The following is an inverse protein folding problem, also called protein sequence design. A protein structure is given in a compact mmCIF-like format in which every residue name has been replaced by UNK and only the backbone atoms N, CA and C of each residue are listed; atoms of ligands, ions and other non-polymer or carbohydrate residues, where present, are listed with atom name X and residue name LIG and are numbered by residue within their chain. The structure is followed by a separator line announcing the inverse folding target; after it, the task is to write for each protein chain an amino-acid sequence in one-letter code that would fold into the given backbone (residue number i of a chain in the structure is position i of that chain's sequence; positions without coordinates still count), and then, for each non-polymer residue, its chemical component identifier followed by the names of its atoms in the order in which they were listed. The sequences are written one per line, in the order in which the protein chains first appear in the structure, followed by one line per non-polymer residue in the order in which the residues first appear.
data_IF_244606217444
#
_entry.id   IF_244606217444
#
_cell.length_a   1.000
_cell.length_b   1.000
_cell.length_c   1.000
_cell.angle_alpha   90.00
_cell.angle_beta   90.00
_cell.angle_gamma   90.00
#
_symmetry.space_group_name_H-M   'P 1'
#
loop_
_entity.id
_entity.type
_entity.pdbx_description
1 polymer ?
#
# COMPACT_ATOMS: atom_id res chain seq x y z
N UNK A 1 -10.18 -3.40 12.36
CA UNK A 1 -11.18 -2.32 13.61
C UNK A 1 -12.24 -2.06 12.69
N UNK A 2 -12.30 -1.36 11.49
CA UNK A 2 -13.38 -0.90 10.83
C UNK A 2 -14.82 -1.77 10.69
N UNK A 3 -14.74 -2.90 9.77
CA UNK A 3 -15.21 -3.54 9.73
C UNK A 3 -16.06 -4.25 10.65
N UNK A 4 -15.61 -4.59 11.88
CA UNK A 4 -16.43 -5.31 13.08
C UNK A 4 -17.60 -3.74 13.62
N UNK A 5 -17.01 -2.68 13.41
CA UNK A 5 -18.14 -1.50 13.39
C UNK A 5 -19.18 -1.68 12.68
N UNK A 6 -18.32 -1.91 11.46
CA UNK A 6 -19.46 -1.60 9.94
C UNK A 6 -20.89 -2.40 10.57
N UNK A 7 -20.81 -4.04 10.29
CA UNK A 7 -21.47 -4.95 10.53
C UNK A 7 -22.31 -4.69 12.00
N UNK A 8 -21.76 -4.07 12.86
CA UNK A 8 -22.96 -3.74 14.28
C UNK A 8 -23.89 -2.48 13.85
N UNK A 9 -23.07 -1.62 13.06
CA UNK A 9 -23.96 -0.58 12.82
C UNK A 9 -24.97 -1.15 11.70
N UNK A 10 -24.73 -1.83 10.61
CA UNK A 10 -25.67 -2.29 9.72
C UNK A 10 -26.52 -2.81 10.26
N UNK A 11 -26.78 -3.95 11.37
CA UNK A 11 -27.21 -4.40 12.00
C UNK A 11 -28.36 -3.82 12.44
N UNK A 12 -27.88 -2.42 13.53
CA UNK A 12 -28.99 -1.66 14.14
C UNK A 12 -29.58 -1.07 13.26
N UNK A 13 -28.99 -0.51 11.84
CA UNK A 13 -30.12 0.01 10.99
C UNK A 13 -31.34 -0.49 10.41
N UNK A 14 -30.75 -2.01 10.22
CA UNK A 14 -31.82 -3.08 9.68
C UNK A 14 -33.12 -3.22 10.34
N UNK A 15 -32.38 -3.83 11.67
CA UNK A 15 -33.39 -3.68 13.35
C UNK A 15 -34.38 -2.28 12.87
N UNK A 16 -34.04 -1.20 12.98
CA UNK A 16 -34.59 0.17 13.39
C UNK A 16 -35.76 -0.10 11.63
N UNK A 17 -35.43 -0.40 10.32
CA UNK A 17 -36.25 -0.69 8.95
C UNK A 17 -37.28 -1.31 9.56
N UNK A 18 -36.86 -2.58 10.00
CA UNK A 18 -38.01 -3.95 10.21
C UNK A 18 -38.74 -3.32 11.26
N UNK A 19 -38.58 -2.75 12.28
CA UNK A 19 -39.31 -1.97 13.61
C UNK A 19 -40.29 -0.79 13.12
N UNK A 20 -39.58 0.00 11.70
CA UNK A 20 -40.58 0.86 11.12
C UNK A 20 -41.36 0.47 9.89
N UNK A 21 -41.23 -0.25 9.42
CA UNK A 21 -41.91 -0.46 8.26
C UNK A 21 -43.30 -1.82 9.26
N UNK A 22 -43.13 -2.15 10.66
CA UNK A 22 -44.15 -3.06 10.92
C UNK A 22 -44.95 -1.79 11.52
N UNK A 23 -44.13 -0.97 12.53
CA UNK A 23 -44.94 0.47 12.41
C UNK A 23 -46.10 0.94 11.51
N UNK A 24 -45.53 1.25 10.53
CA UNK A 24 -45.94 1.15 8.85
C UNK A 24 -47.10 0.60 8.30
N UNK A 25 -47.45 -0.63 8.33
CA UNK A 25 -48.22 -1.28 8.12
C UNK A 25 -49.35 -1.11 9.46
N UNK A 26 -49.06 -1.20 10.76
CA UNK A 26 -49.96 -1.23 12.13
C UNK A 26 -50.96 0.60 11.31
N UNK A 27 -50.06 1.37 10.82
CA UNK A 27 -50.78 2.56 10.93
C UNK A 27 -51.52 2.88 9.64
N UNK A 28 -50.93 2.05 8.43
CA UNK A 28 -51.39 2.27 7.16
C UNK A 28 -53.03 1.63 7.22
N UNK A 29 -52.73 0.02 7.93
CA UNK A 29 -54.15 -0.69 7.94
C UNK A 29 -54.63 0.14 9.14
N UNK A 30 -55.00 1.19 10.29
CA UNK A 30 -55.73 1.48 11.09
C UNK A 30 -56.13 2.70 9.99
N UNK A 31 -55.27 3.32 9.30
CA UNK A 31 -56.05 4.63 8.55
C UNK A 31 -56.93 4.17 7.11
N UNK A 32 -56.35 3.11 6.45
CA UNK A 32 -57.35 2.61 5.53
C UNK A 32 -58.45 1.20 5.88
N UNK A 33 -58.70 1.70 7.10
CA UNK A 33 -59.86 0.82 7.86
C UNK A 33 -60.68 1.59 7.98
N UNK A 34 -61.83 1.63 7.32
CA UNK A 34 -63.14 1.99 7.73
C UNK A 34 -63.94 2.28 8.68
N UNK A 35 -63.75 2.91 9.90
CA UNK A 35 -63.82 2.99 11.03
C UNK A 35 -65.13 3.23 11.09
N UNK A 36 -66.92 2.87 11.63
CA UNK A 36 -66.05 1.97 12.68
C UNK A 36 -66.52 0.15 12.21
N UNK A 37 -65.67 -0.38 13.21
CA UNK A 37 -65.34 -1.56 12.89
C UNK A 37 -66.11 -2.78 12.79
N UNK A 38 -67.12 -2.87 13.37
CA UNK A 38 -68.10 -4.37 13.80
C UNK A 38 -68.61 -5.09 11.85
N UNK A 39 -68.26 -4.60 11.10
CA UNK A 39 -68.41 -5.37 9.95
C UNK A 39 -67.48 -5.17 8.80
N UNK A 40 -66.35 -4.84 8.72
CA UNK A 40 -64.79 -4.64 7.68
C UNK A 40 -64.75 -6.35 7.17
N UNK A 41 -64.85 -6.55 5.97
CA UNK A 41 -64.20 -7.56 5.28
C UNK A 41 -62.80 -7.41 4.84
N UNK A 42 -62.08 -8.37 5.26
CA UNK A 42 -60.70 -7.99 5.03
C UNK A 42 -60.53 -7.46 3.43
N UNK A 43 -59.78 -6.11 3.15
CA UNK A 43 -60.07 -5.97 1.54
C UNK A 43 -58.13 -6.31 0.79
N UNK A 44 -58.39 -7.10 0.56
CA UNK A 44 -57.34 -7.80 -0.13
C UNK A 44 -55.93 -6.71 -1.36
N UNK A 45 -56.95 -5.63 -1.72
CA UNK A 45 -56.66 -4.79 -3.12
C UNK A 45 -55.75 -3.98 -1.83
N UNK A 46 -56.53 -3.52 -1.04
CA UNK A 46 -56.06 -2.56 0.34
C UNK A 46 -54.48 -3.28 0.88
N UNK A 47 -54.70 -3.88 1.17
CA UNK A 47 -53.56 -5.16 2.27
C UNK A 47 -52.67 -5.41 1.31
N UNK A 48 -52.87 -5.54 0.22
CA UNK A 48 -51.53 -5.58 -1.25
C UNK A 48 -50.82 -4.08 -1.33
N UNK A 49 -51.63 -3.15 -1.53
CA UNK A 49 -51.23 -1.85 -1.72
C UNK A 49 -50.28 -1.45 -0.31
N UNK A 50 -51.25 -1.77 0.79
CA UNK A 50 -50.10 -0.90 1.65
C UNK A 50 -48.59 -1.91 2.11
N UNK A 51 -48.98 -3.12 1.82
CA UNK A 51 -47.68 -4.10 1.79
C UNK A 51 -46.65 -3.71 0.62
N UNK A 52 -47.05 -3.34 -0.42
CA UNK A 52 -46.27 -2.78 -1.65
C UNK A 52 -45.83 -1.59 -1.59
N UNK A 53 -46.21 -0.85 -0.64
CA UNK A 53 -45.62 0.57 -0.47
C UNK A 53 -44.80 0.26 1.01
N UNK A 54 -44.95 -0.51 1.56
CA UNK A 54 -44.36 -0.32 2.91
C UNK A 54 -42.62 -1.24 2.08
N UNK A 55 -42.91 -1.87 1.25
CA UNK A 55 -41.22 -2.87 0.77
C UNK A 55 -40.79 -1.81 -0.55
N UNK A 56 -41.31 -1.12 -0.84
CA UNK A 56 -41.15 0.12 -1.60
C UNK A 56 -40.21 1.26 -0.98
N UNK A 57 -40.73 1.36 0.24
CA UNK A 57 -40.35 2.18 1.36
C UNK A 57 -39.30 1.56 1.96
N UNK A 58 -39.10 0.49 2.15
CA UNK A 58 -37.65 -0.41 2.39
C UNK A 58 -36.63 -0.37 1.82
N UNK A 59 -37.08 -0.77 0.73
CA UNK A 59 -35.90 -0.51 -0.60
C UNK A 59 -35.55 0.11 -0.92
N UNK A 60 -35.76 1.50 -0.61
CA UNK A 60 -35.50 2.92 -0.70
C UNK A 60 -34.60 3.37 0.28
N UNK A 61 -34.97 2.82 1.59
CA UNK A 61 -33.81 2.85 2.20
C UNK A 61 -32.41 1.90 2.30
N UNK A 62 -32.96 0.41 2.50
CA UNK A 62 -32.16 -0.56 1.86
C UNK A 62 -30.87 -0.47 1.07
N UNK A 63 -31.42 0.23 -0.42
CA UNK A 63 -30.60 0.23 -1.62
C UNK A 63 -29.39 0.72 -1.52
N UNK A 64 -29.35 2.49 -0.49
CA UNK A 64 -28.13 2.92 -0.66
C UNK A 64 -27.67 2.16 0.48
N UNK A 65 -27.87 1.42 1.21
CA UNK A 65 -26.70 0.88 2.37
C UNK A 65 -26.28 -0.39 1.80
N UNK A 66 -26.78 -1.34 1.02
CA UNK A 66 -26.51 -2.53 0.43
C UNK A 66 -25.70 -1.66 -1.10
N UNK A 67 -25.67 -0.49 -1.62
CA UNK A 67 -24.67 -0.15 -2.31
C UNK A 67 -23.67 0.77 -1.49
N UNK A 68 -23.86 1.23 -0.62
CA UNK A 68 -22.17 1.54 0.22
C UNK A 68 -21.39 0.32 0.64
N UNK A 69 -22.11 -0.85 1.48
CA UNK A 69 -21.29 -1.91 1.64
C UNK A 69 -20.99 -2.43 0.02
N UNK A 70 -21.35 -2.29 -0.74
CA UNK A 70 -20.87 -3.37 -1.87
C UNK A 70 -19.70 -2.28 -2.74
N UNK A 71 -19.68 -0.73 -2.54
CA UNK A 71 -18.81 0.28 -2.91
C UNK A 71 -17.44 0.23 -1.83
N UNK A 72 -17.58 0.06 -0.76
CA UNK A 72 -16.26 -0.41 0.00
C UNK A 72 -15.86 -1.76 0.19
N UNK A 73 -16.53 -2.76 0.00
CA UNK A 73 -15.99 -4.37 -0.42
C UNK A 73 -14.75 -4.17 -1.95
N UNK A 74 -15.37 -3.20 -2.79
CA UNK A 74 -15.16 -3.12 -3.99
C UNK A 74 -13.88 -2.18 -4.32
N UNK A 75 -13.74 -1.33 -3.44
CA UNK A 75 -12.67 -0.59 -2.98
C UNK A 75 -11.06 -0.67 -2.06
N UNK A 76 -11.54 -1.66 -1.25
CA UNK A 76 -10.94 -2.59 -0.47
C UNK A 76 -10.17 -3.96 -1.44
N UNK A 77 -10.87 -4.32 -2.61
CA UNK A 77 -10.61 -5.60 -3.44
C UNK A 77 -10.04 -4.67 -4.28
N UNK A 78 -9.89 -3.85 -5.05
CA UNK A 78 -9.51 -2.90 -6.11
C UNK A 78 -7.84 -1.93 -5.51
N UNK A 79 -8.27 -1.93 -3.80
CA UNK A 79 -6.62 -1.58 -3.75
C UNK A 79 -5.90 -2.60 -3.08
N UNK A 80 -6.08 -3.68 -3.18
CA UNK A 80 -5.74 -5.19 -2.97
C UNK A 80 -4.56 -5.29 -4.60
N UNK A 81 -5.63 -5.12 -4.93
CA UNK A 81 -5.35 -5.60 -6.62
C UNK A 81 -4.00 -4.28 -7.50
N UNK A 82 -4.34 -3.35 -7.16
CA UNK A 82 -3.14 -2.28 -6.90
C UNK A 82 -2.46 -2.56 -6.12
N UNK A 83 -1.94 -2.72 -5.28
CA UNK A 83 -0.89 -3.01 -4.37
C UNK A 83 -0.57 -4.33 -4.80
N UNK A 84 -1.14 -5.60 -4.98
CA UNK A 84 -0.43 -6.30 -5.84
C UNK A 84 0.31 -6.11 -7.11
N UNK A 85 0.22 -5.58 -8.36
CA UNK A 85 0.70 -4.79 -9.48
C UNK A 85 1.82 -4.06 -8.91
N UNK A 86 1.49 -3.09 -8.02
CA UNK A 86 3.04 -1.87 -7.35
C UNK A 86 3.72 -2.72 -6.83
N UNK A 87 3.46 -3.80 -5.72
CA UNK A 87 4.52 -4.45 -5.16
C UNK A 87 5.53 -5.26 -5.93
N UNK A 88 4.86 -5.93 -7.55
CA UNK A 88 5.53 -6.35 -8.05
C UNK A 88 6.62 -5.15 -8.77
N UNK A 89 6.38 -3.97 -9.25
CA UNK A 89 6.99 -3.29 -9.86
C UNK A 89 8.33 -3.00 -8.89
N UNK A 90 7.84 -2.32 -7.62
CA UNK A 90 8.82 -2.65 -6.25
C UNK A 90 9.33 -2.95 -6.68
N UNK A 91 9.21 -4.82 -6.11
CA UNK A 91 10.11 -5.50 -6.27
C UNK A 91 11.20 -5.80 -7.34
N UNK A 92 10.77 -5.56 -8.55
CA UNK A 92 11.51 -5.37 -10.13
C UNK A 92 12.51 -4.25 -9.57
N UNK A 93 12.14 -3.24 -9.59
CA UNK A 93 12.99 -1.83 -9.08
C UNK A 93 14.36 -2.30 -7.74
N UNK A 94 13.74 -3.26 -7.02
CA UNK A 94 14.71 -3.64 -5.69
C UNK A 94 15.63 -4.33 -6.43
N UNK A 95 15.36 -5.07 -7.03
CA UNK A 95 15.86 -6.08 -7.50
C UNK A 95 17.54 -5.29 -9.15
N UNK A 96 16.54 -4.44 -9.98
CA UNK A 96 17.82 -4.12 -10.54
C UNK A 96 18.69 -3.08 -9.70
N UNK A 97 18.54 -2.40 -8.71
CA UNK A 97 19.39 -1.74 -7.48
C UNK A 97 19.97 -2.79 -7.09
N UNK A 98 19.44 -4.15 -6.77
CA UNK A 98 20.50 -4.68 -6.05
C UNK A 98 21.39 -5.46 -7.70
N UNK A 99 21.32 -5.43 -8.93
CA UNK A 99 22.17 -6.08 -10.01
C UNK A 99 22.98 -4.49 -9.74
N UNK A 100 22.28 -3.16 -9.87
CA UNK A 100 23.84 -1.87 -9.81
C UNK A 100 24.82 -2.53 -8.92
N UNK A 101 23.91 -2.61 -6.98
CA UNK A 101 25.24 -2.27 -5.82
C UNK A 101 25.94 -3.45 -6.43
N UNK A 102 26.17 -4.83 -7.05
CA UNK A 102 26.53 -6.11 -7.31
C UNK A 102 27.63 -5.47 -8.20
N UNK A 103 27.35 -5.23 -8.92
CA UNK A 103 28.37 -4.70 -10.90
C UNK A 103 28.98 -3.31 -10.35
N UNK A 104 28.88 -2.29 -9.50
CA UNK A 104 29.49 -1.16 -8.96
C UNK A 104 30.70 -1.72 -8.07
N UNK A 105 30.55 -2.48 -7.46
CA UNK A 105 31.91 -3.28 -6.41
C UNK A 105 32.36 -3.95 -7.11
N UNK A 106 32.36 -4.60 -8.63
CA UNK A 106 33.19 -5.32 -9.32
C UNK A 106 33.73 -4.36 -10.47
N UNK A 107 33.31 -3.12 -11.10
CA UNK A 107 33.45 -2.23 -11.73
C UNK A 107 33.67 -0.96 -11.53
N UNK A 108 33.89 -0.20 -10.41
CA UNK A 108 34.13 1.05 -10.12
C UNK A 108 36.11 1.41 -10.14
N UNK A 109 36.65 0.20 -10.15
CA UNK A 109 38.10 0.79 -10.79
C UNK A 109 38.85 0.84 -12.07
N UNK A 110 37.69 0.65 -13.34
CA UNK A 110 37.78 1.06 -14.51
C UNK A 110 37.32 2.07 -15.24
N UNK A 111 36.63 2.45 -15.09
CA UNK A 111 35.51 3.36 -15.95
C UNK A 111 34.76 4.78 -15.13
N UNK A 112 34.99 5.74 -15.61
CA UNK A 112 34.33 6.92 -15.05
C UNK A 112 32.86 7.25 -15.73
N UNK A 113 33.06 7.13 -17.12
CA UNK A 113 31.48 7.20 -17.72
C UNK A 113 30.82 5.93 -17.57
N UNK A 114 31.42 4.69 -16.87
CA UNK A 114 30.11 3.81 -16.44
C UNK A 114 29.75 4.35 -15.04
N UNK A 115 30.34 4.52 -13.97
CA UNK A 115 29.88 4.95 -12.86
C UNK A 115 28.83 6.31 -12.89
N UNK A 116 29.19 7.54 -13.73
CA UNK A 116 28.24 8.12 -14.00
C UNK A 116 27.14 8.08 -14.28
N UNK A 117 26.77 7.01 -15.60
CA UNK A 117 25.67 6.26 -16.00
C UNK A 117 25.02 5.51 -14.95
N UNK A 118 25.21 4.86 -14.61
CA UNK A 118 25.00 4.10 -13.04
C UNK A 118 24.21 4.96 -11.98
N UNK A 119 25.00 6.13 -11.78
CA UNK A 119 24.95 6.74 -10.72
C UNK A 119 23.27 7.74 -11.35
N UNK A 120 23.29 7.66 -12.17
CA UNK A 120 22.18 8.70 -13.00
C UNK A 120 20.91 7.66 -12.83
N UNK A 121 20.97 6.44 -12.77
CA UNK A 121 20.00 5.34 -13.28
C UNK A 121 19.76 4.83 -11.88
N UNK A 122 20.72 4.66 -10.92
CA UNK A 122 20.07 4.64 -9.29
C UNK A 122 19.69 5.75 -9.10
N UNK A 123 19.62 6.67 -8.90
CA UNK A 123 18.79 8.10 -8.63
C UNK A 123 17.27 8.04 -9.19
N UNK A 124 17.43 7.50 -10.59
CA UNK A 124 16.07 7.37 -10.96
C UNK A 124 15.31 6.30 -10.57
N UNK A 125 15.65 5.33 -10.49
CA UNK A 125 15.30 4.15 -9.44
C UNK A 125 14.92 4.31 -7.93
N UNK A 126 15.52 5.10 -7.45
CA UNK A 126 14.99 5.42 -5.68
C UNK A 126 14.10 6.71 -5.97
N UNK A 127 13.58 7.46 -7.36
CA UNK A 127 13.03 8.74 -7.16
C UNK A 127 11.22 7.49 -8.05
N UNK A 128 11.62 6.68 -8.66
CA UNK A 128 10.66 5.64 -8.85
C UNK A 128 9.97 5.03 -7.92
N UNK A 129 11.12 4.25 -7.11
CA UNK A 129 10.30 3.57 -5.65
C UNK A 129 9.96 4.85 -4.64
N UNK A 130 10.28 5.83 -4.51
CA UNK A 130 9.73 6.64 -3.80
C UNK A 130 8.21 7.21 -3.95
N UNK A 131 7.88 7.11 -5.81
CA UNK A 131 6.57 7.05 -5.99
C UNK A 131 5.49 6.12 -5.29
N UNK A 132 6.32 4.81 -6.21
CA UNK A 132 5.89 3.53 -5.98
C UNK A 132 5.04 3.17 -4.68
N UNK A 133 6.60 3.56 -3.62
CA UNK A 133 5.85 3.21 -1.99
C UNK A 133 4.69 4.20 -1.76
N UNK A 134 4.47 5.32 -2.82
CA UNK A 134 3.20 6.32 -2.34
C UNK A 134 1.90 5.86 -2.02
N UNK A 135 2.04 4.44 -4.11
CA UNK A 135 0.83 4.23 -3.92
C UNK A 135 0.65 3.10 -3.80
N UNK A 136 1.02 2.27 -2.80
CA UNK A 136 0.57 1.57 -2.12
C UNK A 136 -0.10 1.89 -0.83
N UNK A 137 -1.63 1.31 -0.82
CA UNK A 137 -2.82 1.41 -0.08
C UNK A 137 -2.57 0.58 1.15
N UNK A 138 -3.24 1.50 2.23
CA UNK A 138 -2.78 0.56 3.47
C UNK A 138 -3.85 0.06 4.21
N UNK A 139 -4.23 -1.24 3.02
CA UNK A 139 -5.50 -1.88 3.44
C UNK A 139 -5.59 -2.74 4.54
N UNK A 140 -4.19 -3.38 4.91
CA UNK A 140 -4.31 -4.31 5.70
C UNK A 140 -2.50 -4.11 6.59
N UNK A 141 -2.63 -5.01 7.36
CA UNK A 141 -0.90 -4.66 7.77
C UNK A 141 0.05 -6.09 7.18
N UNK A 142 -0.38 -6.48 6.22
CA UNK A 142 0.58 -6.66 5.71
C UNK A 142 0.84 -6.26 4.40
N UNK A 143 0.12 -4.67 3.43
CA UNK A 143 0.69 -3.82 3.53
C UNK A 143 1.38 -2.88 3.78
N UNK A 144 1.15 -2.63 5.02
CA UNK A 144 2.14 -1.80 5.98
C UNK A 144 3.12 -2.40 6.28
N UNK A 145 3.05 -3.37 6.52
CA UNK A 145 4.51 -4.05 6.61
C UNK A 145 5.73 -4.03 5.48
N UNK A 146 4.58 -4.16 4.45
CA UNK A 146 5.18 -4.20 3.13
C UNK A 146 6.28 -3.16 2.73
N UNK A 147 5.09 -1.73 3.06
CA UNK A 147 5.54 -0.52 2.82
C UNK A 147 7.10 0.28 3.87
N UNK A 148 6.91 -0.83 4.87
CA UNK A 148 7.98 -0.23 5.86
C UNK A 148 9.64 -0.90 6.20
N UNK A 149 8.94 -2.07 5.08
CA UNK A 149 10.21 -2.98 4.95
C UNK A 149 10.87 -2.21 3.56
N UNK A 150 10.04 -1.91 2.34
CA UNK A 150 10.17 -1.00 1.46
C UNK A 150 11.08 0.10 1.76
N UNK A 151 10.64 1.26 2.68
CA UNK A 151 11.22 2.22 3.70
C UNK A 151 12.94 1.97 3.50
N UNK A 152 12.72 0.90 4.71
CA UNK A 152 13.94 0.14 5.68
C UNK A 152 14.97 -0.06 4.27
N UNK A 153 15.08 -0.75 2.82
CA UNK A 153 15.73 -0.79 1.89
C UNK A 153 15.91 0.33 1.01
N UNK A 154 15.49 1.20 0.77
CA UNK A 154 15.39 2.01 0.52
C UNK A 154 16.90 2.91 1.20
N UNK A 155 16.45 3.06 2.45
CA UNK A 155 17.46 3.75 3.27
C UNK A 155 18.75 2.80 3.30
N UNK A 156 18.93 1.68 3.49
CA UNK A 156 20.10 0.88 3.07
C UNK A 156 21.04 1.26 1.89
N UNK A 157 20.01 1.40 0.40
CA UNK A 157 20.34 1.80 -0.58
C UNK A 157 21.49 2.95 -0.65
N UNK A 158 20.52 3.99 -0.18
CA UNK A 158 21.06 5.44 0.44
C UNK A 158 22.45 5.51 0.98
N UNK A 159 22.58 4.48 2.21
CA UNK A 159 23.45 4.53 2.88
C UNK A 159 25.06 3.87 2.41
N UNK A 160 24.58 2.88 1.52
CA UNK A 160 25.25 1.74 0.46
C UNK A 160 26.01 2.92 -0.57
N UNK A 161 25.06 3.67 -1.43
CA UNK A 161 25.48 4.45 -2.12
C UNK A 161 26.46 5.84 -1.51
N UNK A 162 25.91 6.31 -0.91
CA UNK A 162 26.79 7.65 -0.20
C UNK A 162 28.54 6.67 0.33
N UNK A 163 28.59 6.10 0.77
CA UNK A 163 29.85 5.36 0.94
C UNK A 163 30.45 4.90 0.11
N UNK A 164 29.97 4.61 -1.10
CA UNK A 164 30.44 3.83 -2.34
C UNK A 164 31.50 5.04 -2.87
N UNK A 165 30.10 6.32 -2.97
CA UNK A 165 30.79 7.56 -3.74
C UNK A 165 32.22 8.30 -2.68
N UNK A 166 31.97 7.96 -1.41
CA UNK A 166 33.50 8.27 -0.89
C UNK A 166 34.57 7.71 -1.04
N UNK A 167 34.25 6.47 -0.81
CA UNK A 167 34.89 5.26 -1.41
C UNK A 167 36.24 5.70 -2.60
N UNK A 168 34.85 5.87 -3.69
CA UNK A 168 35.51 6.22 -5.43
C UNK A 168 36.46 7.69 -5.06
N UNK A 169 36.05 8.41 -4.85
CA UNK A 169 36.50 9.32 -5.12
C UNK A 169 37.69 9.67 -4.17
N UNK A 170 38.09 9.20 -2.97
CA UNK A 170 39.43 9.02 -2.26
C UNK A 170 40.11 8.19 -2.82
N UNK A 171 39.37 7.14 -3.98
CA UNK A 171 40.47 6.04 -4.86
C UNK A 171 40.96 7.06 -6.31
N UNK A 172 40.02 7.96 -6.60
CA UNK A 172 40.43 8.88 -7.29
C UNK A 172 41.58 10.01 -6.95
N UNK A 173 41.55 10.50 -5.99
CA UNK A 173 42.34 11.01 -5.24
C UNK A 173 43.61 10.26 -4.84
N UNK A 174 43.31 9.21 -4.57
CA UNK A 174 45.27 8.55 -4.79
C UNK A 174 45.36 8.39 -5.45
N UNK A 175 44.91 7.86 -6.95
CA UNK A 175 45.23 7.28 -8.07
C UNK A 175 45.79 8.54 -9.00
N UNK A 176 45.43 9.87 -8.99
CA UNK A 176 45.72 10.72 -9.54
C UNK A 176 46.69 12.02 -9.19
N UNK A 177 46.56 11.67 -7.72
CA UNK A 177 47.63 13.05 -7.21
C UNK A 177 48.88 12.51 -6.44
N UNK A 178 49.71 13.24 -6.58
CA UNK A 178 51.17 12.83 -5.88
C UNK A 178 51.28 13.17 -4.02
N UNK A 179 50.95 12.47 -3.46
CA UNK A 179 50.75 12.09 -1.80
C UNK A 179 51.86 11.75 -1.35
N UNK A 180 52.40 12.27 -0.67
CA UNK A 180 53.58 11.74 0.72
C UNK A 180 53.05 9.84 0.87
N UNK A 181 54.22 9.83 2.03
CA UNK A 181 54.25 8.31 1.89
C UNK A 181 52.75 7.91 3.04
N UNK A 182 52.61 8.87 4.35
CA UNK A 182 52.14 9.05 5.11
C UNK A 182 50.72 9.41 4.68
N UNK A 183 50.40 10.30 3.90
CA UNK A 183 48.91 10.63 3.44
C UNK A 183 48.60 9.59 2.56
N UNK A 184 49.46 8.62 1.16
CA UNK A 184 48.90 7.89 0.61
C UNK A 184 47.93 6.37 1.95
N UNK A 185 49.15 6.31 2.88
CA UNK A 185 48.71 5.28 3.60
C UNK A 185 47.17 5.47 4.74
N UNK A 186 47.35 6.64 4.74
CA UNK A 186 45.77 7.09 5.65
C UNK A 186 44.79 7.33 4.19
N UNK A 187 44.81 7.81 3.10
CA UNK A 187 43.72 7.48 2.29
C UNK A 187 43.70 6.20 1.79
N UNK A 188 44.31 5.33 1.46
CA UNK A 188 44.16 3.53 1.67
C UNK A 188 43.44 3.17 3.06
N UNK A 189 43.51 3.87 4.07
CA UNK A 189 42.89 3.29 5.60
C UNK A 189 41.54 4.00 5.25
N UNK A 190 41.08 5.39 4.86
CA UNK A 190 40.16 5.60 4.74
C UNK A 190 39.08 5.03 3.50
N UNK A 191 39.93 4.62 2.11
CA UNK A 191 38.98 3.88 1.38
C UNK A 191 38.62 2.55 1.92
N UNK A 192 39.66 1.94 2.06
CA UNK A 192 39.05 0.33 2.95
C UNK A 192 38.05 0.56 3.82
N UNK A 193 38.22 1.61 4.76
CA UNK A 193 36.53 1.59 5.47
C UNK A 193 35.51 1.97 5.02
N UNK A 194 35.27 3.14 4.44
CA UNK A 194 34.48 3.45 3.73
C UNK A 194 33.97 2.28 2.53
N UNK A 195 34.50 1.30 1.88
CA UNK A 195 34.53 0.14 1.30
C UNK A 195 34.18 -0.84 1.96
N UNK A 196 34.63 -1.12 2.75
CA UNK A 196 34.31 -2.11 3.84
C UNK A 196 32.43 -1.58 4.25
N UNK A 197 31.93 -0.77 4.75
CA UNK A 197 30.93 0.07 4.95
C UNK A 197 29.87 -0.57 3.96
N UNK A 198 30.35 0.13 2.80
CA UNK A 198 29.79 0.34 1.50
C UNK A 198 29.34 -2.06 1.49
N UNK A 199 30.16 -2.33 1.44
CA UNK A 199 29.90 -4.21 1.33
C UNK A 199 28.84 -4.23 2.61
N UNK A 200 28.83 -4.03 3.88
CA UNK A 200 28.05 -4.28 4.75
C UNK A 200 26.56 -3.95 4.03
N UNK A 201 26.56 -2.82 3.88
CA UNK A 201 25.11 -2.31 3.33
C UNK A 201 24.56 -2.88 2.42
N UNK A 202 25.36 -3.44 0.78
CA UNK A 202 25.40 -3.80 -0.18
C UNK A 202 24.56 -5.66 0.26
N UNK A 203 25.61 -6.22 1.04
CA UNK A 203 24.86 -7.72 1.64
C UNK A 203 23.55 -7.58 2.73
N UNK A 204 23.60 -6.47 3.59
CA UNK A 204 22.33 -6.10 4.47
C UNK A 204 20.91 -5.97 3.01
N UNK A 205 21.46 -5.75 2.18
CA UNK A 205 20.38 -5.10 1.27
C UNK A 205 19.86 -6.34 0.87
N UNK A 206 20.81 -7.13 0.07
CA UNK A 206 20.97 -8.88 -0.86
C UNK A 206 20.37 -9.25 0.37
N UNK A 207 20.61 -9.70 1.80
CA UNK A 207 19.48 -10.04 2.43
C UNK A 207 18.50 -9.93 2.84
N UNK A 208 18.17 -8.81 3.26
CA UNK A 208 16.62 -8.26 2.70
C UNK A 208 15.98 -8.24 1.94
N UNK A 209 16.32 -8.09 0.49
CA UNK A 209 16.02 -8.30 -0.68
C UNK A 209 15.20 -9.83 -0.41
N UNK A 210 15.56 -10.85 -0.62
CA UNK A 210 14.89 -12.14 0.13
C UNK A 210 13.73 -12.68 0.95
N UNK A 211 14.24 -11.28 1.88
CA UNK A 211 13.09 -11.45 2.93
C UNK A 211 11.71 -10.99 2.38
N UNK A 212 11.75 -9.59 1.60
CA UNK A 212 10.14 -9.69 1.04
C UNK A 212 9.58 -10.06 -0.05
N UNK A 213 8.46 -10.47 -0.06
CA UNK A 213 7.62 -10.62 -0.68
C UNK A 213 6.40 -9.78 -1.58
N UNK A 214 6.05 -9.81 -2.60
CA UNK A 214 5.23 -9.17 -3.35
C UNK A 214 3.58 -9.58 -2.81
N UNK A 215 2.49 -8.82 -2.34
CA UNK A 215 1.56 -8.39 -1.61
C UNK A 215 0.94 -9.03 -2.53
N UNK A 216 0.52 -10.90 -2.92
CA UNK A 216 -0.18 -11.40 -3.62
C UNK A 216 -1.70 -11.55 -2.79
N UNK A 217 -2.76 -11.07 -4.15
CA UNK A 217 -4.31 -11.24 -3.53
C UNK A 217 -4.84 -12.96 -3.86
#
# INVERSE_FOLDING_TARGET
MAQEDLKVKIKKIWFWIVMGIIVYLIISFFLKSSYPIPHYKFDLTVAYDVLKDALTLAAAFLAPIAAFVLFNDWRETHARITNEKTSIEIMDALREMNSLTTRAYSELAVDNEVEKKDSEKLTNLNRQLSSLISRVNSVDKDAEDFKANVYEMRMVINDWWHFLNIAADLYFDYSNNKHDEESNNHLFGEINKWGSNATKKAILFSEKLHSIKPLLV
#
